data_IF_178521635372
#
_entry.id   IF_178521635372
#
_cell.length_a   1.000
_cell.length_b   1.000
_cell.length_c   1.000
_cell.angle_alpha   90.00
_cell.angle_beta   90.00
_cell.angle_gamma   90.00
#
_symmetry.space_group_name_H-M   'P 1'
#
loop_
_entity.id
_entity.type
_entity.pdbx_description
1 polymer ?
#
# COMPACT_ATOMS: atom_id res chain seq x y z
N UNK A 1 -37.26 -8.70 -14.18
CA UNK A 1 -36.27 -9.44 -14.87
C UNK A 1 -34.42 -8.63 -14.30
N UNK A 2 -34.40 -7.59 -13.65
CA UNK A 2 -33.13 -7.28 -13.12
C UNK A 2 -32.43 -8.21 -12.52
N UNK A 3 -33.00 -9.71 -11.91
CA UNK A 3 -32.52 -10.22 -10.89
C UNK A 3 -31.29 -11.04 -11.72
N UNK A 4 -31.56 -11.64 -12.72
CA UNK A 4 -30.40 -12.36 -14.15
C UNK A 4 -29.09 -11.67 -13.83
N UNK A 5 -29.24 -10.46 -14.48
CA UNK A 5 -27.65 -9.48 -14.68
C UNK A 5 -26.92 -9.67 -13.69
N UNK A 6 -27.44 -9.27 -12.29
CA UNK A 6 -26.91 -9.27 -11.17
C UNK A 6 -25.91 -10.42 -10.85
N UNK A 7 -27.05 -12.24 -11.06
CA UNK A 7 -26.32 -13.58 -10.82
C UNK A 7 -25.06 -13.41 -11.87
N UNK A 8 -25.82 -13.08 -13.21
CA UNK A 8 -24.42 -13.56 -14.46
C UNK A 8 -23.27 -12.47 -14.05
N UNK A 9 -23.57 -11.23 -13.19
CA UNK A 9 -21.93 -10.53 -12.98
C UNK A 9 -21.56 -10.93 -11.76
N UNK A 10 -22.06 -11.79 -11.07
CA UNK A 10 -21.34 -12.31 -9.72
C UNK A 10 -20.48 -13.05 -10.29
N UNK A 11 -21.15 -13.82 -11.04
CA UNK A 11 -20.51 -15.63 -11.58
C UNK A 11 -19.40 -14.68 -12.37
N UNK A 12 -19.47 -13.72 -13.07
CA UNK A 12 -17.96 -13.28 -14.10
C UNK A 12 -17.44 -12.71 -12.80
N UNK A 13 -17.67 -12.03 -11.80
CA UNK A 13 -16.56 -11.64 -11.20
C UNK A 13 -16.27 -12.57 -10.18
N UNK A 14 -16.49 -13.54 -9.56
CA UNK A 14 -15.95 -14.83 -9.47
C UNK A 14 -15.46 -15.63 -10.11
N UNK A 15 -15.59 -15.89 -11.21
CA UNK A 15 -14.71 -16.23 -12.36
C UNK A 15 -13.12 -15.61 -12.36
N UNK A 16 -13.01 -14.41 -12.32
CA UNK A 16 -12.48 -13.73 -12.43
C UNK A 16 -11.43 -13.33 -11.51
N UNK A 17 -12.50 -13.23 -10.35
CA UNK A 17 -11.09 -13.73 -8.69
C UNK A 17 -10.73 -15.37 -8.79
N UNK A 18 -11.39 -16.32 -8.76
CA UNK A 18 -10.84 -17.31 -9.00
C UNK A 18 -9.97 -17.39 -10.09
N UNK A 19 -9.69 -17.00 -11.36
CA UNK A 19 -8.67 -16.69 -12.40
C UNK A 19 -7.61 -15.94 -12.22
N UNK A 20 -7.94 -14.85 -11.72
CA UNK A 20 -6.79 -13.40 -11.46
C UNK A 20 -6.83 -12.64 -9.82
N UNK A 21 -7.74 -13.07 -9.19
CA UNK A 21 -7.58 -12.35 -8.17
C UNK A 21 -6.63 -12.42 -6.97
N UNK A 22 -5.84 -12.69 -7.23
CA UNK A 22 -4.88 -12.26 -6.62
C UNK A 22 -4.34 -10.85 -5.90
N UNK A 23 -4.78 -10.60 -4.49
CA UNK A 23 -4.64 -8.88 -4.16
C UNK A 23 -3.48 -8.86 -4.33
N UNK A 24 -2.70 -7.47 -4.23
CA UNK A 24 -1.36 -7.31 -3.93
C UNK A 24 -0.96 -7.55 -2.97
N UNK A 25 -1.79 -7.61 -1.69
CA UNK A 25 -1.44 -7.73 -0.58
C UNK A 25 -0.76 -9.71 -0.30
N UNK A 26 -2.06 -10.11 -1.17
CA UNK A 26 -1.91 -11.55 -0.98
C UNK A 26 0.03 -12.33 -2.04
N UNK A 27 -0.14 -11.37 -2.88
CA UNK A 27 1.21 -11.60 -3.77
C UNK A 27 2.26 -10.93 -3.07
N UNK A 28 2.41 -9.90 -1.77
CA UNK A 28 3.27 -9.60 -1.05
C UNK A 28 3.46 -10.27 0.53
N UNK A 29 2.15 -11.45 0.51
CA UNK A 29 2.44 -11.77 1.92
C UNK A 29 2.12 -11.41 2.80
N UNK A 30 1.07 -10.17 2.81
CA UNK A 30 0.39 -9.28 3.97
C UNK A 30 -0.44 -9.77 4.14
N UNK A 31 -0.87 -10.54 5.46
CA UNK A 31 -2.39 -10.62 6.18
C UNK A 31 -3.09 -8.95 6.30
N UNK A 32 -3.97 -8.47 5.67
CA UNK A 32 -4.14 -7.10 5.64
C UNK A 32 -4.99 -7.22 7.01
N UNK A 33 -5.55 -8.30 7.20
CA UNK A 33 -6.66 -8.40 7.70
C UNK A 33 -6.70 -8.41 9.43
N UNK A 34 -5.32 -8.98 9.55
CA UNK A 34 -4.50 -8.44 11.04
C UNK A 34 -4.70 -6.80 11.61
N UNK A 35 -4.58 -5.90 10.46
CA UNK A 35 -4.74 -4.35 10.54
C UNK A 35 -3.75 -3.71 12.23
N UNK A 36 -2.69 -4.43 11.63
CA UNK A 36 -1.45 -4.37 13.06
C UNK A 36 -0.55 -3.06 11.94
N UNK A 37 -0.02 -2.38 13.06
CA UNK A 37 0.77 -0.94 12.35
C UNK A 37 1.76 -1.35 11.49
N UNK A 38 2.94 -2.62 11.78
CA UNK A 38 3.31 -3.36 11.03
C UNK A 38 2.27 -3.75 9.19
N UNK A 39 1.97 -4.49 9.46
CA UNK A 39 1.10 -5.07 8.38
C UNK A 39 0.68 -3.74 7.87
N UNK A 40 -0.06 -2.42 8.14
CA UNK A 40 -0.49 -1.00 7.61
C UNK A 40 0.71 -0.56 7.14
N UNK A 41 1.99 -0.67 7.45
CA UNK A 41 3.07 -0.09 7.27
C UNK A 41 3.43 -1.07 6.28
N UNK A 42 3.64 -2.31 5.77
CA UNK A 42 3.87 -3.06 4.70
C UNK A 42 2.68 -2.48 3.70
N UNK A 43 1.79 -2.37 3.88
CA UNK A 43 1.02 -2.11 2.98
C UNK A 43 1.27 -0.51 2.13
N UNK A 44 1.53 0.15 2.85
CA UNK A 44 1.47 1.27 2.55
C UNK A 44 2.99 2.19 1.73
N UNK A 45 4.31 1.01 2.00
CA UNK A 45 5.44 0.96 0.98
C UNK A 45 5.26 0.86 -0.39
N UNK A 46 4.57 -0.37 -0.73
CA UNK A 46 4.03 -0.62 -1.98
C UNK A 46 3.45 0.46 -2.79
N UNK A 47 1.81 0.88 -1.69
CA UNK A 47 1.62 2.24 -2.45
C UNK A 47 2.38 3.37 -2.47
N UNK A 48 3.14 3.80 -2.09
CA UNK A 48 3.86 4.58 -2.60
C UNK A 48 4.57 4.36 -3.95
N UNK A 49 5.01 2.78 -4.41
CA UNK A 49 5.06 2.70 -5.31
C UNK A 49 4.88 2.62 -6.07
N UNK A 50 4.17 2.18 -6.12
CA UNK A 50 2.55 2.17 -7.18
C UNK A 50 1.86 3.75 -8.03
N UNK A 51 2.14 4.28 -7.16
CA UNK A 51 1.83 5.74 -7.04
C UNK A 51 2.76 6.38 -8.06
N UNK A 52 4.16 5.88 -8.44
CA UNK A 52 5.10 6.37 -9.57
C UNK A 52 4.37 5.76 -10.61
N UNK A 53 4.26 6.12 -11.58
CA UNK A 53 4.17 5.78 -13.35
C UNK A 53 5.18 4.38 -13.64
N UNK A 54 4.90 3.42 -13.32
CA UNK A 54 5.78 2.52 -13.37
C UNK A 54 4.92 0.98 -12.90
N UNK A 55 5.59 -0.34 -13.32
CA UNK A 55 5.18 -1.42 -13.91
C UNK A 55 4.59 -2.60 -12.31
N UNK A 56 3.59 -3.01 -11.99
CA UNK A 56 3.53 -3.27 -11.30
C UNK A 56 4.29 -4.21 -10.26
N UNK A 57 4.88 -5.06 -11.37
CA UNK A 57 5.57 -6.11 -10.83
C UNK A 57 6.79 -5.61 -10.09
N UNK A 58 6.93 -4.96 -11.05
CA UNK A 58 8.76 -3.94 -10.56
C UNK A 58 8.47 -3.22 -8.87
N UNK A 59 6.93 -2.90 -8.75
CA UNK A 59 6.65 -2.09 -7.16
C UNK A 59 6.73 -2.96 -6.42
N UNK A 60 6.41 -4.41 -6.39
CA UNK A 60 6.32 -5.91 -6.15
C UNK A 60 7.46 -6.40 -5.41
N UNK A 61 8.31 -6.22 -6.17
CA UNK A 61 9.62 -6.85 -6.37
C UNK A 61 10.17 -6.30 -5.60
N UNK A 62 9.98 -4.63 -5.47
CA UNK A 62 10.95 -3.30 -4.51
C UNK A 62 10.57 -3.64 -3.14
N UNK A 63 8.93 -4.29 -3.01
CA UNK A 63 8.28 -4.23 -1.75
C UNK A 63 8.82 -5.07 -0.97
N UNK A 64 8.73 -6.65 -1.39
CA UNK A 64 9.61 -7.82 -1.32
C UNK A 64 11.25 -7.44 -0.97
N UNK A 65 11.97 -6.75 -1.35
CA UNK A 65 13.29 -6.22 -1.57
C UNK A 65 13.41 -5.46 0.16
N UNK A 66 12.28 -4.77 0.06
CA UNK A 66 12.37 -3.72 1.18
C UNK A 66 12.17 -5.10 2.72
N UNK A 67 11.17 -5.73 2.14
CA UNK A 67 10.53 -6.88 3.55
C UNK A 67 11.82 -7.57 4.13
N UNK A 68 12.27 -8.27 2.60
CA UNK A 68 13.84 -9.16 2.89
C UNK A 68 14.81 -8.50 3.81
N UNK A 69 14.70 -7.09 3.48
CA UNK A 69 15.70 -6.03 4.71
C UNK A 69 15.79 -6.07 5.73
N UNK A 70 14.32 -6.48 6.16
CA UNK A 70 13.43 -6.03 7.70
C UNK A 70 13.05 -5.03 7.96
N UNK A 71 12.72 -3.89 7.13
CA UNK A 71 12.66 -2.90 6.99
C UNK A 71 10.70 -3.14 6.74
N UNK A 72 10.00 -3.43 8.11
CA UNK A 72 8.94 -3.77 8.45
C UNK A 72 7.82 -2.97 8.92
N UNK A 73 9.00 -1.96 9.54
CA UNK A 73 7.99 -0.76 10.03
C UNK A 73 8.54 0.49 9.81
N UNK A 74 7.57 1.74 10.32
CA UNK A 74 7.99 2.57 10.36
C UNK A 74 9.20 3.04 10.82
N UNK A 75 9.63 2.19 12.12
CA UNK A 75 10.62 2.80 13.21
C UNK A 75 12.03 2.06 12.27
N UNK A 76 11.77 0.78 11.76
CA UNK A 76 13.00 0.00 11.58
C UNK A 76 13.47 1.10 9.67
N UNK A 77 12.27 1.48 9.23
CA UNK A 77 12.39 1.88 7.64
C UNK A 77 12.85 3.51 8.14
N UNK A 78 12.76 4.23 9.19
CA UNK A 78 13.17 5.39 9.75
C UNK A 78 14.66 5.15 10.37
N UNK A 79 15.14 3.54 10.74
CA UNK A 79 16.65 3.74 11.09
C UNK A 79 17.66 3.60 10.02
N UNK A 80 16.67 3.12 8.51
CA UNK A 80 18.31 2.71 7.12
C UNK A 80 18.34 3.99 6.89
N UNK A 81 19.26 3.90 6.10
CA UNK A 81 19.92 5.23 5.51
C UNK A 81 19.41 5.63 4.19
N UNK A 82 19.28 6.75 3.82
CA UNK A 82 18.73 7.02 2.15
C UNK A 82 19.61 5.62 1.49
N UNK A 83 21.10 5.99 1.26
CA UNK A 83 21.63 5.40 -0.11
C UNK A 83 21.46 3.65 0.66
N UNK A 84 21.26 2.86 1.41
CA UNK A 84 20.73 1.97 1.52
C UNK A 84 19.39 1.40 0.83
N UNK A 85 18.01 2.19 1.24
CA UNK A 85 17.09 2.59 0.33
C UNK A 85 17.13 2.19 -1.03
N UNK A 86 18.15 3.48 -1.43
CA UNK A 86 18.34 3.63 -2.75
C UNK A 86 19.28 2.29 -3.47
N UNK A 87 19.88 1.81 -2.70
CA UNK A 87 20.32 0.72 -3.50
C UNK A 87 19.82 -0.41 -3.47
N UNK A 88 18.99 -0.77 -2.24
CA UNK A 88 17.55 -1.88 -2.50
C UNK A 88 16.77 -1.51 -3.45
N UNK A 89 16.51 -0.39 -3.39
CA UNK A 89 15.14 -0.21 -4.35
C UNK A 89 15.70 -0.50 -5.83
N UNK A 90 17.32 0.05 -6.03
CA UNK A 90 17.74 0.18 -7.81
C UNK A 90 18.14 -1.81 -8.19
N UNK A 91 18.50 -2.37 -6.92
CA UNK A 91 19.04 -3.55 -7.23
C UNK A 91 17.40 -4.24 -7.49
N UNK A 92 16.55 -4.16 -7.16
CA UNK A 92 15.09 -4.48 -7.30
C UNK A 92 14.86 -4.39 -8.94
N UNK A 93 15.06 -3.37 -9.85
CA UNK A 93 14.83 -3.07 -10.86
C UNK A 93 13.93 -1.23 -10.55
N UNK A 94 14.33 -1.20 -9.63
CA UNK A 94 13.43 0.34 -9.50
C UNK A 94 14.04 1.71 -9.64
N UNK A 95 15.09 1.47 -10.50
CA UNK A 95 16.22 2.27 -11.09
C UNK A 95 15.91 4.04 -11.66
N UNK A 96 14.60 3.86 -12.08
CA UNK A 96 14.25 5.19 -12.45
C UNK A 96 13.91 6.50 -11.84
N UNK A 97 13.54 5.37 -10.13
CA UNK A 97 12.87 6.95 -9.43
C UNK A 97 13.49 6.25 -7.49
N UNK A 98 14.24 5.53 -7.33
CA UNK A 98 15.17 4.79 -6.48
C UNK A 98 15.69 5.87 -5.50
N UNK A 99 16.41 6.76 -5.82
CA UNK A 99 16.39 7.87 -4.98
C UNK A 99 15.33 9.18 -4.26
N UNK A 100 13.93 9.03 -5.54
CA UNK A 100 13.03 9.86 -5.04
C UNK A 100 12.34 9.05 -4.37
N UNK A 101 11.83 8.06 -4.58
CA UNK A 101 11.22 6.73 -3.24
C UNK A 101 11.80 6.79 -2.29
N UNK A 102 13.13 6.60 -2.67
CA UNK A 102 13.68 5.95 -1.12
C UNK A 102 13.78 7.98 0.32
N UNK A 103 13.93 8.72 -0.26
CA UNK A 103 13.59 9.86 0.29
C UNK A 103 12.21 9.93 0.82
N UNK A 104 11.17 9.53 -0.13
CA UNK A 104 9.50 9.02 0.55
C UNK A 104 9.37 8.42 1.18
N UNK A 105 10.27 7.40 1.24
CA UNK A 105 9.78 6.09 2.40
C UNK A 105 10.38 6.66 3.13
N UNK A 106 11.65 6.94 3.29
CA UNK A 106 12.15 7.89 5.19
C UNK A 106 11.24 9.14 5.17
N UNK A 107 10.72 10.34 4.50
CA UNK A 107 9.48 11.06 5.02
C UNK A 107 7.64 10.12 5.50
N UNK A 108 7.42 9.59 4.83
CA UNK A 108 6.51 8.76 5.21
C UNK A 108 6.63 8.29 6.59
N UNK A 109 7.80 7.63 7.16
CA UNK A 109 7.92 6.95 8.04
C UNK A 109 8.33 7.65 9.36
N UNK A 110 8.88 8.79 9.16
CA UNK A 110 9.10 9.97 9.98
C UNK A 110 7.96 10.06 10.32
N UNK A 111 6.53 10.79 9.27
CA UNK A 111 5.49 11.38 9.45
C UNK A 111 4.71 9.93 10.57
N UNK A 112 4.28 8.93 10.29
CA UNK A 112 3.94 7.83 11.06
C UNK A 112 4.34 7.46 12.49
N UNK A 113 5.85 8.35 12.99
CA UNK A 113 6.38 8.23 14.20
C UNK A 113 6.13 9.16 14.88
N UNK A 114 6.21 10.18 14.15
CA UNK A 114 5.78 11.43 14.98
C UNK A 114 4.45 11.64 14.99
N UNK A 115 3.46 11.30 14.03
CA UNK A 115 2.07 12.09 13.88
C UNK A 115 1.00 10.98 13.73
N UNK A 116 0.99 10.10 13.16
CA UNK A 116 -0.03 9.34 12.86
C UNK A 116 0.14 7.74 12.94
N UNK A 117 -0.18 7.00 13.52
CA UNK A 117 -0.80 5.31 13.56
C UNK A 117 -1.43 5.29 12.17
N UNK A 118 -1.94 4.57 11.16
CA UNK A 118 -2.72 4.98 10.51
C UNK A 118 -4.15 4.15 10.48
N UNK A 119 -3.95 3.38 12.25
CA UNK A 119 -5.56 3.10 12.35
C UNK A 119 -5.97 4.35 13.30
N UNK A 120 -4.82 5.78 13.47
CA UNK A 120 -5.31 7.10 14.16
C UNK A 120 -5.56 7.87 12.87
N UNK A 121 -4.95 7.35 11.72
CA UNK A 121 -6.18 8.29 11.06
C UNK A 121 -7.28 7.90 10.30
N UNK A 122 -7.12 6.40 10.52
CA UNK A 122 -8.71 6.16 10.35
C UNK A 122 -9.87 6.65 11.59
N UNK A 123 -9.35 6.56 12.69
CA UNK A 123 -10.36 7.28 13.88
C UNK A 123 -9.96 8.65 13.53
N UNK A 124 -9.26 9.26 13.20
CA UNK A 124 -8.92 10.97 12.88
C UNK A 124 -10.22 11.20 11.41
N UNK A 125 -10.41 10.52 10.22
CA UNK A 125 -11.12 10.09 9.18
C UNK A 125 -12.96 10.49 10.08
N UNK A 126 -12.92 10.01 11.26
CA UNK A 126 -13.99 9.37 12.13
C UNK A 126 -15.11 8.53 11.30
N UNK A 127 -13.56 7.84 10.43
CA UNK A 127 -14.46 6.31 9.94
C UNK A 127 -15.20 6.49 8.47
N UNK A 128 -15.20 7.89 7.93
CA UNK A 128 -15.63 8.13 6.93
C UNK A 128 -15.10 7.68 5.35
N UNK A 129 -15.38 7.25 4.61
CA UNK A 129 -14.09 6.59 3.53
C UNK A 129 -14.07 8.12 2.91
N UNK A 130 -14.73 9.04 2.16
CA UNK A 130 -14.00 9.69 1.60
C UNK A 130 -13.04 10.54 2.72
N UNK A 131 -12.78 10.90 3.63
CA UNK A 131 -11.99 11.60 4.57
C UNK A 131 -10.36 10.60 4.45
N UNK A 132 -11.10 9.26 4.91
CA UNK A 132 -9.71 8.16 4.67
C UNK A 132 -9.50 8.23 3.80
N UNK A 133 -9.56 8.73 2.42
CA UNK A 133 -9.37 8.81 1.01
C UNK A 133 -8.60 9.79 1.10
N UNK A 134 -9.24 11.39 1.69
CA UNK A 134 -8.49 12.31 1.38
C UNK A 134 -6.95 12.31 2.45
N UNK A 135 -6.91 11.92 3.08
CA UNK A 135 -6.13 11.94 4.86
C UNK A 135 -4.88 11.01 4.11
N UNK A 136 -5.17 9.69 3.78
CA UNK A 136 -4.16 9.18 3.05
C UNK A 136 -3.05 9.48 1.95
N UNK A 137 -4.00 10.52 1.28
CA UNK A 137 -3.23 11.36 0.06
C UNK A 137 -2.07 12.82 0.76
N UNK A 138 -2.31 12.98 2.30
CA UNK A 138 -1.24 13.32 3.05
C UNK A 138 0.34 13.07 2.90
N UNK A 139 0.09 11.65 2.57
CA UNK A 139 1.63 11.01 1.99
C UNK A 139 1.82 11.27 1.03
N UNK A 140 3.01 12.02 0.50
CA UNK A 140 3.26 12.59 -0.23
C UNK A 140 3.57 11.47 -1.71
N UNK A 141 3.07 11.71 -2.35
CA UNK A 141 3.46 11.09 -3.72
C UNK A 141 1.94 10.00 -4.18
N UNK A 142 0.99 9.52 -2.47
CA UNK A 142 0.03 9.33 -2.65
C UNK A 142 -1.04 10.36 -3.31
N UNK A 143 -1.54 9.99 -4.89
CA UNK A 143 -2.30 10.99 -5.05
C UNK A 143 -3.64 10.09 -5.50
N UNK A 144 -4.76 10.66 -6.07
CA UNK A 144 -6.56 9.80 -5.94
C UNK A 144 -5.94 8.26 -6.37
N UNK A 145 -5.23 8.21 -7.66
CA UNK A 145 -5.08 6.67 -7.69
C UNK A 145 -3.88 5.56 -6.53
N UNK A 146 -3.16 6.77 -6.23
CA UNK A 146 -2.27 5.62 -5.54
C UNK A 146 -3.38 5.49 -3.88
N UNK A 147 -4.25 6.40 -3.56
CA UNK A 147 -5.49 6.12 -2.27
C UNK A 147 -6.22 5.00 -3.01
N UNK A 148 -7.24 5.40 -3.92
CA UNK A 148 -8.01 3.91 -4.58
C UNK A 148 -7.31 2.90 -4.41
N UNK A 149 -5.84 2.58 -4.77
CA UNK A 149 -5.10 1.59 -5.02
C UNK A 149 -4.98 1.03 -2.74
N UNK A 150 -4.97 1.82 -2.67
CA UNK A 150 -4.40 1.60 -0.50
C UNK A 150 -5.85 1.27 -0.14
N UNK A 151 -6.74 1.80 -0.49
CA UNK A 151 -7.99 1.64 0.10
C UNK A 151 -8.53 0.22 -0.50
N UNK A 152 -8.60 -0.12 -1.70
CA UNK A 152 -9.24 -1.11 -2.62
C UNK A 152 -8.85 -2.47 -1.41
N UNK A 153 -7.79 -2.40 -0.94
CA UNK A 153 -6.41 -3.30 -0.35
C UNK A 153 -7.28 -3.35 1.02
N UNK A 154 -6.91 -2.80 1.42
CA UNK A 154 -7.78 -2.30 3.42
C UNK A 154 -9.21 -2.51 3.56
N UNK A 155 -9.66 -2.36 2.63
CA UNK A 155 -11.59 -2.31 2.79
C UNK A 155 -11.45 -3.91 3.36
N UNK A 156 -10.51 -4.71 3.29
CA UNK A 156 -10.84 -6.03 4.27
C UNK A 156 -10.76 -5.89 5.65
N UNK A 157 -9.91 -5.16 6.33
CA UNK A 157 -9.97 -4.36 7.37
C UNK A 157 -10.79 -3.40 8.26
N UNK A 158 -10.57 -2.46 7.36
CA UNK A 158 -11.73 -0.89 6.67
C UNK A 158 -12.73 -1.42 6.34
N UNK A 159 -14.00 -1.86 6.86
CA UNK A 159 -15.40 -2.29 6.11
C UNK A 159 -15.74 -1.34 5.44
N UNK A 160 -15.55 0.41 6.02
CA UNK A 160 -16.14 0.84 5.49
C UNK A 160 -16.04 1.69 4.39
N UNK A 161 -14.86 1.05 3.62
CA UNK A 161 -14.05 1.55 2.44
C UNK A 161 -14.74 1.41 1.26
#
# INVERSE_FOLDING_TARGET
MVSRHSDEAKQIVAALLAMHGRTYCDELAINIARNTPSVLFRWLCPTLLFSARINASVAIAAARAITRRGWTSARKMAASTWEERTHVLNAAGHARYHESTSAKLGEASALLLDRCDLRRLRERAGRDAEEEHRLIQEFKRIGPVGADIFCREIQIAWPEL
#
